data_IF_464351741981
#
_entry.id   IF_464351741981
#
_cell.length_a   1.000
_cell.length_b   1.000
_cell.length_c   1.000
_cell.angle_alpha   90.00
_cell.angle_beta   90.00
_cell.angle_gamma   90.00
#
_symmetry.space_group_name_H-M   'P 1'
#
loop_
_entity.id
_entity.type
_entity.pdbx_description
1 polymer ?
#
# COMPACT_ATOMS: atom_id res chain seq x y z
N UNK A 1 43.83 -31.03 -7.43
CA UNK A 1 42.83 -29.91 -7.96
C UNK A 1 41.76 -30.37 -8.20
N UNK A 2 40.81 -29.74 -7.49
CA UNK A 2 39.65 -29.63 -7.45
C UNK A 2 38.82 -28.82 -8.54
N UNK A 3 38.10 -29.23 -9.26
CA UNK A 3 37.41 -28.49 -9.91
C UNK A 3 35.53 -28.56 -9.99
N UNK A 4 35.19 -27.64 -9.25
CA UNK A 4 33.92 -27.77 -8.59
C UNK A 4 33.32 -26.48 -10.05
N UNK A 5 32.53 -27.23 -10.78
CA UNK A 5 31.49 -26.78 -11.62
C UNK A 5 30.27 -26.62 -10.56
N UNK A 6 30.10 -25.13 -10.50
CA UNK A 6 28.31 -24.81 -10.60
C UNK A 6 27.90 -23.57 -10.89
N UNK A 7 26.41 -24.42 -12.09
CA UNK A 7 26.21 -23.72 -12.89
C UNK A 7 24.76 -23.10 -11.98
N UNK A 8 24.42 -21.99 -12.60
CA UNK A 8 23.29 -21.36 -11.92
C UNK A 8 21.90 -22.38 -11.30
N UNK A 9 21.31 -21.49 -10.33
CA UNK A 9 19.48 -21.16 -10.29
C UNK A 9 19.29 -19.69 -9.36
N UNK A 10 18.44 -19.01 -9.78
CA UNK A 10 17.80 -18.05 -8.99
C UNK A 10 17.17 -18.15 -8.09
N UNK A 11 16.91 -17.56 -7.07
CA UNK A 11 15.69 -16.59 -6.68
C UNK A 11 15.33 -16.14 -5.21
N UNK A 12 15.50 -14.84 -4.98
CA UNK A 12 14.78 -14.05 -3.66
C UNK A 12 14.85 -14.76 -2.98
N UNK A 13 15.34 -13.66 -1.87
CA UNK A 13 14.71 -13.58 -0.41
C UNK A 13 15.01 -11.85 0.49
N UNK A 14 13.83 -11.82 1.53
CA UNK A 14 13.35 -10.35 1.46
C UNK A 14 13.96 -10.24 3.22
N UNK A 15 14.81 -9.95 3.64
CA UNK A 15 14.95 -9.27 4.80
C UNK A 15 14.78 -7.99 4.70
N UNK A 16 13.73 -7.28 4.30
CA UNK A 16 13.03 -6.07 3.72
C UNK A 16 11.80 -5.85 4.34
N UNK A 17 11.63 -6.45 5.64
CA UNK A 17 9.81 -6.40 5.77
C UNK A 17 9.33 -5.08 6.41
N UNK A 18 10.30 -3.82 6.56
CA UNK A 18 9.76 -2.45 6.70
C UNK A 18 10.03 -1.42 5.74
N UNK A 19 11.54 -1.73 5.00
CA UNK A 19 12.21 -0.82 3.94
C UNK A 19 11.12 -1.07 2.71
N UNK A 20 11.54 -2.57 2.45
CA UNK A 20 9.85 -3.14 0.91
C UNK A 20 8.80 -2.96 1.02
N UNK A 21 7.98 -2.19 2.02
CA UNK A 21 7.23 -1.70 1.33
C UNK A 21 6.90 0.07 0.44
N UNK A 22 8.21 0.53 0.27
CA UNK A 22 8.26 1.24 -0.60
C UNK A 22 9.18 0.84 -1.97
N UNK A 23 10.04 -0.54 -1.93
CA UNK A 23 10.72 -0.96 -3.13
C UNK A 23 10.50 -2.19 -3.94
N UNK A 24 9.06 -2.93 -3.27
CA UNK A 24 9.05 -4.08 -4.78
C UNK A 24 8.05 -3.97 -6.09
N UNK A 25 8.12 -4.32 -7.01
CA UNK A 25 7.19 -4.15 -8.25
C UNK A 25 6.03 -4.35 -8.03
N UNK A 26 5.19 -3.59 -8.65
CA UNK A 26 3.58 -3.95 -9.01
C UNK A 26 3.35 -5.53 -9.51
N UNK A 27 2.70 -6.31 -8.97
CA UNK A 27 2.25 -7.95 -9.59
C UNK A 27 2.21 -7.63 -10.69
N UNK A 28 3.27 -7.89 -12.01
CA UNK A 28 2.88 -8.06 -13.51
C UNK A 28 1.75 -9.32 -13.59
N UNK A 29 0.64 -9.07 -14.38
CA UNK A 29 -0.36 -9.77 -14.95
C UNK A 29 -1.23 -10.93 -13.66
N UNK A 30 -2.51 -9.81 -13.89
CA UNK A 30 -3.74 -10.43 -14.12
C UNK A 30 -4.56 -8.98 -13.95
N UNK A 31 -5.38 -8.99 -15.65
CA UNK A 31 -5.93 -8.37 -16.00
C UNK A 31 -6.23 -6.89 -15.63
N UNK A 32 -5.59 -6.25 -16.34
CA UNK A 32 -5.34 -4.77 -16.30
C UNK A 32 -6.36 -4.18 -15.26
N UNK A 33 -6.39 -4.80 -14.30
CA UNK A 33 -7.12 -4.09 -12.70
C UNK A 33 -5.81 -4.10 -11.57
N UNK A 34 -5.75 -3.17 -10.70
CA UNK A 34 -4.63 -2.80 -10.20
C UNK A 34 -5.54 -4.14 -8.58
N UNK A 35 -4.15 -4.81 -8.27
CA UNK A 35 -4.37 -6.61 -8.38
C UNK A 35 -5.29 -6.48 -7.17
N UNK A 36 -5.39 -5.74 -6.25
CA UNK A 36 -5.62 -5.75 -4.62
C UNK A 36 -7.19 -4.85 -4.88
N UNK A 37 -7.90 -4.49 -6.09
CA UNK A 37 -9.20 -3.92 -5.39
C UNK A 37 -10.32 -4.56 -6.24
N UNK A 38 -10.67 -5.92 -6.64
CA UNK A 38 -12.20 -5.81 -7.13
C UNK A 38 -12.49 -5.04 -7.55
N UNK A 39 -13.27 -4.96 -8.86
CA UNK A 39 -14.29 -4.38 -9.44
C UNK A 39 -15.39 -3.27 -8.55
N UNK A 40 -14.63 -2.01 -8.22
CA UNK A 40 -15.04 -1.17 -7.15
C UNK A 40 -16.59 -0.65 -8.20
N UNK A 41 -17.31 -1.37 -8.06
CA UNK A 41 -18.36 -0.39 -8.65
C UNK A 41 -18.83 0.82 -8.44
N UNK A 42 -19.83 1.54 -9.18
CA UNK A 42 -20.28 2.70 -8.39
C UNK A 42 -20.33 3.65 -7.39
N UNK A 43 -20.45 2.67 -6.64
CA UNK A 43 -20.73 3.10 -4.87
C UNK A 43 -20.32 1.51 -4.22
N UNK A 44 -20.08 1.64 -2.87
CA UNK A 44 -20.03 0.18 -1.63
C UNK A 44 -21.02 -0.95 -2.04
N UNK A 45 -21.08 -2.30 -2.45
CA UNK A 45 -22.03 -3.15 -1.99
C UNK A 45 -23.21 -2.87 -0.96
N UNK A 46 -22.74 -2.41 0.00
CA UNK A 46 -23.73 -2.23 1.33
C UNK A 46 -24.62 -1.25 1.16
N UNK A 47 -24.41 -0.30 -0.06
CA UNK A 47 -25.34 0.84 0.05
C UNK A 47 -26.25 0.34 -1.13
N UNK A 48 -26.27 -0.78 -1.92
CA UNK A 48 -27.35 -1.14 -3.01
C UNK A 48 -28.32 -1.21 -2.88
N UNK A 49 -29.06 -1.42 -1.51
CA UNK A 49 -30.98 -1.51 -0.39
C UNK A 49 -31.17 -0.24 -0.21
N UNK A 50 -29.87 0.45 0.17
CA UNK A 50 -29.88 1.82 0.80
C UNK A 50 -30.38 3.49 -0.42
N UNK A 51 -29.76 3.40 -1.35
CA UNK A 51 -29.66 4.16 -2.17
C UNK A 51 -31.11 4.66 -3.29
N UNK A 52 -31.51 5.42 -3.02
CA UNK A 52 -32.30 5.65 -4.21
C UNK A 52 -31.67 4.96 -5.86
N UNK A 53 -33.06 4.58 -6.60
CA UNK A 53 -32.31 4.03 -7.80
C UNK A 53 -32.15 5.31 -8.71
N UNK A 54 -32.55 6.50 -8.38
CA UNK A 54 -32.35 7.90 -9.19
C UNK A 54 -30.55 7.88 -8.77
N UNK A 55 -30.39 8.18 -7.58
CA UNK A 55 -29.28 8.10 -7.12
C UNK A 55 -27.85 7.20 -7.90
N UNK A 56 -28.26 6.09 -7.76
CA UNK A 56 -27.70 4.79 -8.04
C UNK A 56 -27.13 5.00 -9.70
N UNK A 57 -27.94 5.32 -10.42
CA UNK A 57 -28.37 5.58 -11.96
C UNK A 57 -27.08 7.10 -12.32
N UNK A 58 -27.50 8.09 -11.06
CA UNK A 58 -26.51 8.88 -11.08
C UNK A 58 -25.11 8.97 -11.05
N UNK A 59 -25.31 7.98 -10.10
CA UNK A 59 -23.49 7.34 -9.35
C UNK A 59 -22.79 6.53 -10.73
N UNK A 60 -24.00 5.67 -11.29
CA UNK A 60 -23.41 4.63 -12.54
C UNK A 60 -23.10 5.72 -13.52
N UNK A 61 -23.47 6.66 -13.98
CA UNK A 61 -23.46 7.61 -14.92
C UNK A 61 -21.95 8.18 -14.91
N UNK A 62 -22.07 8.63 -13.64
CA UNK A 62 -20.45 9.40 -13.55
C UNK A 62 -19.16 8.46 -12.88
N UNK A 63 -19.92 7.09 -12.85
CA UNK A 63 -18.19 6.18 -12.94
C UNK A 63 -18.24 5.91 -13.94
N UNK A 64 -19.10 5.84 -14.98
CA UNK A 64 -18.79 5.32 -16.35
C UNK A 64 -18.36 6.34 -17.14
N UNK A 65 -19.08 7.73 -16.86
CA UNK A 65 -18.32 8.65 -17.89
C UNK A 65 -16.53 8.52 -18.19
N UNK A 66 -16.13 8.01 -18.98
CA UNK A 66 -14.39 8.43 -19.35
C UNK A 66 -14.16 9.73 -19.88
N UNK A 67 -14.83 10.70 -19.85
CA UNK A 67 -14.33 11.67 -20.43
C UNK A 67 -13.96 12.56 -18.97
N UNK A 68 -14.49 12.45 -17.73
CA UNK A 68 -14.51 13.00 -16.11
C UNK A 68 -12.51 12.19 -16.02
N UNK A 69 -11.74 13.14 -15.10
CA UNK A 69 -10.91 12.69 -14.86
C UNK A 69 -11.00 12.41 -13.57
N UNK A 70 -10.10 11.35 -12.98
CA UNK A 70 -10.46 10.57 -11.61
C UNK A 70 -10.55 11.72 -10.09
N UNK A 71 -10.17 12.69 -10.10
CA UNK A 71 -11.01 13.58 -9.47
C UNK A 71 -11.86 14.58 -9.44
N UNK A 72 -12.59 15.08 -10.78
CA UNK A 72 -13.52 15.00 -11.27
C UNK A 72 -14.65 14.47 -10.58
N UNK A 73 -14.44 13.22 -11.57
CA UNK A 73 -15.38 12.12 -11.12
C UNK A 73 -15.99 12.43 -9.42
N UNK A 74 -14.09 11.82 -8.73
CA UNK A 74 -14.65 11.63 -7.17
C UNK A 74 -15.30 12.92 -6.65
N UNK A 75 -15.25 13.83 -7.36
CA UNK A 75 -15.96 15.05 -6.70
C UNK A 75 -17.19 15.03 -6.96
N UNK A 76 -17.68 14.77 -8.00
CA UNK A 76 -19.25 14.90 -8.19
C UNK A 76 -19.76 13.66 -7.71
N UNK A 77 -18.99 12.49 -7.41
CA UNK A 77 -19.81 11.14 -6.67
C UNK A 77 -19.48 11.84 -4.63
N UNK A 78 -18.89 12.60 -4.63
CA UNK A 78 -18.66 12.95 -2.96
C UNK A 78 -20.05 13.94 -3.37
N UNK A 79 -19.67 15.11 -3.81
CA UNK A 79 -21.11 16.21 -4.24
C UNK A 79 -22.30 15.36 -4.45
N UNK A 80 -22.60 14.39 -4.93
CA UNK A 80 -24.39 13.45 -5.25
C UNK A 80 -24.32 13.16 -3.62
N UNK A 81 -23.54 12.10 -2.96
CA UNK A 81 -23.31 11.37 -1.59
C UNK A 81 -23.77 12.54 -0.36
N UNK A 82 -23.01 13.56 -0.33
CA UNK A 82 -23.44 14.69 0.33
C UNK A 82 -24.45 15.92 0.52
N UNK A 83 -25.60 15.46 -0.62
CA UNK A 83 -26.48 16.02 -0.81
C UNK A 83 -27.72 15.18 -0.73
N UNK A 84 -27.57 13.70 -0.54
CA UNK A 84 -28.47 13.06 -0.20
C UNK A 84 -29.22 13.44 1.04
N UNK A 85 -30.84 12.73 1.12
CA UNK A 85 -31.73 13.18 2.13
C UNK A 85 -30.94 12.70 3.34
N UNK A 86 -31.42 13.39 4.07
CA UNK A 86 -30.70 12.90 5.93
C UNK A 86 -31.44 11.80 6.26
N UNK A 87 -32.42 10.99 5.99
CA UNK A 87 -32.84 9.98 6.23
C UNK A 87 -32.52 9.01 5.77
N UNK A 88 -31.69 8.92 4.35
CA UNK A 88 -31.01 7.93 3.81
C UNK A 88 -29.65 8.00 4.57
N UNK A 89 -28.88 9.36 4.49
CA UNK A 89 -27.83 9.45 5.36
C UNK A 89 -27.20 8.64 6.62
N UNK A 90 -28.37 9.17 7.65
CA UNK A 90 -28.62 7.75 8.70
C UNK A 90 -28.51 6.50 8.45
N UNK A 91 -29.23 5.88 7.36
CA UNK A 91 -29.22 4.47 7.48
C UNK A 91 -27.94 4.21 6.33
N UNK A 92 -27.26 4.87 5.83
CA UNK A 92 -25.44 4.43 5.16
C UNK A 92 -24.63 3.71 6.19
N UNK A 93 -24.56 2.78 6.10
CA UNK A 93 -22.81 2.29 7.10
C UNK A 93 -22.03 3.04 6.80
N UNK A 94 -21.26 3.26 8.01
CA UNK A 94 -20.05 3.72 7.85
C UNK A 94 -19.07 2.63 7.41
N UNK A 95 -17.69 2.93 6.74
CA UNK A 95 -16.85 1.62 6.27
C UNK A 95 -16.80 0.95 7.34
N UNK A 96 -16.60 -0.63 6.41
CA UNK A 96 -15.99 -1.75 7.19
C UNK A 96 -15.33 -1.76 8.20
N UNK A 97 -14.33 -1.26 8.56
CA UNK A 97 -13.28 -0.81 9.46
C UNK A 97 -13.67 0.24 10.82
N UNK A 98 -14.88 0.66 10.49
CA UNK A 98 -15.43 1.55 11.68
C UNK A 98 -16.62 1.11 12.16
N UNK A 99 -17.02 0.07 11.24
CA UNK A 99 -18.27 -0.86 12.30
C UNK A 99 -18.52 -1.18 13.39
N UNK A 100 -17.17 -1.41 14.82
CA UNK A 100 -17.31 -2.04 15.66
C UNK A 100 -17.26 -0.51 16.60
N UNK A 101 -16.89 0.76 16.33
CA UNK A 101 -16.96 1.79 17.04
C UNK A 101 -17.76 1.80 17.78
N UNK A 102 -17.99 2.69 19.20
CA UNK A 102 -19.30 3.16 19.57
C UNK A 102 -20.56 3.92 18.28
N UNK A 103 -21.52 3.72 18.56
CA UNK A 103 -22.39 4.58 17.75
C UNK A 103 -22.52 6.05 17.62
N UNK A 104 -22.10 6.58 18.45
CA UNK A 104 -22.11 7.97 18.64
C UNK A 104 -20.64 8.63 17.95
N UNK A 105 -19.80 7.68 17.58
CA UNK A 105 -18.17 7.81 16.82
C UNK A 105 -18.61 7.42 15.39
N UNK A 106 -19.44 6.49 15.43
CA UNK A 106 -19.87 6.33 13.77
C UNK A 106 -20.98 7.19 13.23
N UNK A 107 -21.64 7.45 14.19
CA UNK A 107 -22.42 9.08 13.70
C UNK A 107 -21.26 10.44 13.51
N UNK A 108 -20.64 10.61 14.24
CA UNK A 108 -19.65 11.53 13.76
C UNK A 108 -18.92 11.46 12.53
N UNK A 109 -18.14 10.19 12.36
CA UNK A 109 -17.85 9.94 10.91
C UNK A 109 -18.61 10.28 10.11
N UNK A 110 -19.52 9.21 10.34
CA UNK A 110 -21.16 10.10 8.64
C UNK A 110 -21.34 11.71 8.63
N UNK A 111 -21.35 12.14 9.58
CA UNK A 111 -21.50 13.62 10.04
C UNK A 111 -20.42 14.29 9.21
N UNK A 112 -18.82 13.90 9.55
CA UNK A 112 -18.07 14.23 8.51
C UNK A 112 -17.58 14.24 7.47
N UNK A 113 -18.03 12.69 7.00
CA UNK A 113 -17.99 12.27 5.72
C UNK A 113 -19.12 12.75 4.64
N UNK A 114 -19.94 13.06 4.86
CA UNK A 114 -21.35 13.42 4.53
C UNK A 114 -21.63 15.12 4.54
N UNK A 115 -21.12 16.14 4.87
CA UNK A 115 -21.32 17.30 4.85
C UNK A 115 -21.05 17.67 3.61
N UNK A 116 -22.12 18.91 3.39
CA UNK A 116 -22.18 18.80 2.25
C UNK A 116 -21.12 20.42 1.89
N UNK A 117 -20.66 20.87 2.48
CA UNK A 117 -19.76 22.23 2.48
C UNK A 117 -18.09 22.13 2.79
N UNK A 118 -17.86 20.85 2.93
CA UNK A 118 -16.63 20.18 3.33
C UNK A 118 -15.66 19.80 2.13
N UNK A 119 -14.77 20.46 1.74
CA UNK A 119 -13.48 19.62 0.62
C UNK A 119 -13.30 17.97 1.63
N UNK A 120 -13.15 17.60 0.12
CA UNK A 120 -12.45 16.09 0.46
C UNK A 120 -11.30 15.96 1.64
N UNK A 121 -10.49 17.11 1.48
CA UNK A 121 -9.37 17.28 2.06
C UNK A 121 -9.55 17.51 3.28
N UNK A 122 -10.36 18.89 3.87
CA UNK A 122 -10.94 19.23 5.15
C UNK A 122 -11.57 17.48 5.74
N UNK A 123 -12.49 17.08 4.90
CA UNK A 123 -13.35 15.64 5.41
C UNK A 123 -12.36 14.78 5.71
N UNK A 124 -11.07 14.74 5.89
CA UNK A 124 -9.92 13.61 6.18
C UNK A 124 -9.07 14.19 7.25
N UNK A 125 -8.62 15.73 7.20
CA UNK A 125 -8.06 15.99 8.34
C UNK A 125 -9.02 16.26 9.29
N UNK A 126 -10.56 16.13 9.60
CA UNK A 126 -11.35 15.96 10.36
C UNK A 126 -11.12 14.67 11.30
N UNK A 127 -11.58 13.33 10.05
CA UNK A 127 -11.65 12.32 10.25
C UNK A 127 -10.37 11.64 10.97
N UNK A 128 -8.97 11.96 10.48
CA UNK A 128 -8.01 11.89 11.00
C UNK A 128 -8.14 12.30 12.73
N UNK A 129 -8.17 13.63 12.63
CA UNK A 129 -8.34 13.98 14.03
C UNK A 129 -9.20 13.51 14.97
N UNK A 130 -10.42 13.06 14.61
CA UNK A 130 -11.48 12.36 15.38
C UNK A 130 -10.68 11.11 15.96
N UNK A 131 -10.09 10.08 14.71
CA UNK A 131 -9.55 8.89 15.18
C UNK A 131 -7.98 9.56 16.29
N UNK A 132 -7.50 10.53 16.12
CA UNK A 132 -5.94 10.50 16.59
C UNK A 132 -7.09 11.02 17.98
N UNK A 133 -8.09 11.91 18.55
CA UNK A 133 -8.58 11.88 19.81
C UNK A 133 -9.04 10.97 20.75
N UNK A 134 -9.46 9.59 19.75
CA UNK A 134 -10.15 8.44 20.45
C UNK A 134 -9.16 8.25 21.41
N UNK A 135 -9.51 7.15 22.64
CA UNK A 135 -8.81 6.26 23.31
C UNK A 135 -8.41 5.45 22.83
N UNK A 136 -7.67 4.34 23.70
CA UNK A 136 -6.65 3.49 23.00
C UNK A 136 -7.18 2.54 22.79
N UNK A 137 -8.65 1.89 23.77
CA UNK A 137 -9.41 0.91 23.89
C UNK A 137 -10.07 1.15 22.20
N UNK A 138 -10.71 2.37 22.25
CA UNK A 138 -11.50 2.27 21.17
C UNK A 138 -10.67 2.40 20.02
N UNK A 139 -9.72 2.90 20.11
CA UNK A 139 -8.75 2.63 18.44
C UNK A 139 -8.38 1.25 18.72
N UNK A 140 -8.48 0.03 19.24
CA UNK A 140 -8.39 -0.89 19.23
C UNK A 140 -9.13 -1.57 18.56
N UNK A 141 -10.36 -1.37 18.49
CA UNK A 141 -11.73 -1.25 18.02
C UNK A 141 -11.68 -1.82 16.31
N UNK A 142 -10.69 -0.59 15.49
CA UNK A 142 -10.55 -0.14 14.59
C UNK A 142 -9.81 -1.66 13.64
N UNK A 143 -10.66 -1.76 12.47
CA UNK A 143 -9.98 -2.70 12.18
C UNK A 143 -9.23 -2.17 11.30
N UNK A 144 -7.83 -3.26 11.11
CA UNK A 144 -6.60 -2.91 10.24
C UNK A 144 -7.09 -2.67 8.69
N UNK A 145 -7.23 -2.36 7.75
CA UNK A 145 -7.54 -2.08 6.54
C UNK A 145 -6.48 -3.26 5.82
N UNK A 146 -7.46 -4.02 5.40
CA UNK A 146 -6.62 -4.91 4.55
C UNK A 146 -5.35 -4.46 3.73
N UNK A 147 -4.17 -4.76 3.81
CA UNK A 147 -2.80 -4.22 3.19
C UNK A 147 -3.10 -4.76 2.17
N UNK A 148 -2.85 -4.07 0.99
CA UNK A 148 -2.82 -4.39 -0.32
C UNK A 148 -1.73 -5.25 -0.54
N UNK A 149 -0.78 -6.02 0.60
CA UNK A 149 0.01 -6.61 -0.02
C UNK A 149 -0.60 -7.91 0.59
N UNK A 150 -0.44 -9.50 0.29
CA UNK A 150 -0.74 -10.53 1.46
C UNK A 150 0.63 -9.94 2.38
N UNK A 151 0.41 -10.60 3.80
CA UNK A 151 1.82 -10.36 4.79
C UNK A 151 2.55 -11.51 4.41
N UNK A 152 3.68 -11.50 3.52
CA UNK A 152 4.21 -12.00 2.92
C UNK A 152 5.44 -12.19 4.59
N UNK A 153 5.38 -13.54 5.04
CA UNK A 153 6.07 -14.03 5.99
C UNK A 153 7.33 -13.92 6.50
N UNK A 154 8.19 -14.12 7.02
CA UNK A 154 10.07 -13.80 7.36
C UNK A 154 10.54 -14.82 5.71
N UNK A 155 11.33 -14.40 5.08
CA UNK A 155 11.76 -15.19 4.05
C UNK A 155 12.05 -16.49 4.74
N UNK A 156 12.01 -17.77 3.86
CA UNK A 156 12.22 -19.08 4.26
C UNK A 156 13.63 -19.20 4.39
N UNK A 157 14.70 -18.51 3.65
CA UNK A 157 16.28 -18.25 3.99
C UNK A 157 16.52 -18.07 6.07
N UNK A 158 15.71 -17.43 6.46
CA UNK A 158 15.51 -17.19 7.94
C UNK A 158 15.66 -18.60 8.63
N UNK A 159 15.11 -19.54 7.74
CA UNK A 159 14.67 -21.00 8.83
C UNK A 159 15.99 -21.58 9.29
N UNK A 160 16.83 -21.32 7.80
CA UNK A 160 18.42 -22.02 8.06
C UNK A 160 19.25 -21.30 9.51
N UNK A 161 18.71 -20.20 9.42
CA UNK A 161 19.92 -19.20 10.32
C UNK A 161 19.24 -19.13 11.18
N UNK A 162 18.26 -18.67 11.79
CA UNK A 162 17.61 -18.73 13.16
C UNK A 162 16.93 -20.00 13.87
N UNK A 163 16.83 -20.59 13.08
CA UNK A 163 16.42 -22.16 13.04
C UNK A 163 14.72 -22.36 13.23
N UNK A 164 14.21 -23.52 13.04
CA UNK A 164 12.82 -23.65 12.45
C UNK A 164 11.96 -22.99 14.03
N UNK A 165 12.33 -23.14 15.20
CA UNK A 165 12.14 -22.53 16.23
C UNK A 165 11.63 -21.11 16.47
N UNK A 166 12.84 -20.25 16.25
CA UNK A 166 12.60 -18.37 16.19
C UNK A 166 12.23 -18.26 15.06
N UNK A 167 12.05 -19.27 13.83
CA UNK A 167 11.88 -18.61 12.77
C UNK A 167 10.39 -19.02 12.61
N UNK A 168 9.76 -19.80 13.64
CA UNK A 168 8.29 -19.96 13.30
C UNK A 168 7.35 -19.13 14.73
N UNK A 169 8.68 -18.62 15.63
CA UNK A 169 7.68 -17.59 16.51
C UNK A 169 7.67 -16.16 15.63
N UNK A 170 8.71 -15.95 14.66
CA UNK A 170 8.00 -14.67 14.03
C UNK A 170 7.29 -14.61 12.81
N UNK A 171 7.11 -16.00 12.21
CA UNK A 171 5.84 -16.48 11.67
C UNK A 171 4.60 -15.94 12.02
N UNK A 172 4.50 -16.39 13.72
CA UNK A 172 3.23 -16.48 13.93
C UNK A 172 3.01 -15.24 14.35
N UNK A 173 4.06 -14.27 14.99
CA UNK A 173 3.62 -12.79 15.22
C UNK A 173 3.22 -12.53 14.45
N UNK A 174 3.92 -12.29 12.92
CA UNK A 174 3.22 -11.70 11.40
C UNK A 174 1.85 -12.28 11.23
N UNK A 175 1.72 -13.49 11.02
CA UNK A 175 0.26 -13.83 11.17
C UNK A 175 -0.72 -13.55 11.84
N UNK A 176 -0.55 -13.07 13.25
CA UNK A 176 -1.27 -12.59 14.10
C UNK A 176 -2.25 -11.59 14.07
N UNK A 177 -3.76 -12.02 13.83
CA UNK A 177 -4.25 -10.50 12.97
C UNK A 177 -4.49 -9.35 14.74
N UNK A 178 -4.62 -9.95 15.76
CA UNK A 178 -5.11 -9.58 17.28
C UNK A 178 -3.81 -8.42 17.10
N UNK A 179 -2.72 -8.56 16.84
CA UNK A 179 -1.77 -7.45 17.03
C UNK A 179 -1.36 -6.30 15.86
N UNK A 180 -1.35 -5.32 16.36
CA UNK A 180 -1.66 -3.98 16.18
C UNK A 180 0.12 -4.28 15.30
N UNK A 181 0.34 -3.15 14.07
CA UNK A 181 1.90 -3.19 13.53
C UNK A 181 2.61 -2.67 14.29
N UNK A 182 2.45 -1.84 15.75
CA UNK A 182 3.13 -1.35 16.60
C UNK A 182 3.68 -2.90 17.63
N UNK A 183 3.18 -3.56 18.03
CA UNK A 183 3.10 -4.77 18.65
C UNK A 183 3.87 -5.92 18.27
N UNK A 184 3.30 -6.01 16.95
CA UNK A 184 4.03 -6.52 15.96
C UNK A 184 6.11 -6.89 15.93
N UNK A 185 6.14 -5.19 15.69
CA UNK A 185 7.83 -4.67 15.68
C UNK A 185 8.26 -4.66 17.15
N UNK A 186 7.73 -4.98 18.27
CA UNK A 186 8.25 -4.55 19.48
C UNK A 186 8.40 -6.15 20.17
N UNK A 187 7.40 -7.13 19.33
CA UNK A 187 7.79 -8.48 19.47
C UNK A 187 8.83 -8.98 18.75
N UNK A 188 8.73 -8.40 17.36
CA UNK A 188 9.86 -8.77 16.79
C UNK A 188 11.32 -8.54 17.02
N UNK A 189 11.50 -7.00 18.05
CA UNK A 189 12.54 -6.54 18.18
C UNK A 189 13.01 -7.25 19.39
N UNK A 190 12.06 -7.53 20.14
CA UNK A 190 12.74 -8.63 21.60
C UNK A 190 12.96 -9.33 20.98
N UNK A 191 12.59 -11.01 19.99
CA UNK A 191 13.17 -11.80 19.35
C UNK A 191 14.36 -11.51 19.18
N UNK A 192 14.93 -10.58 18.35
CA UNK A 192 15.91 -9.88 17.28
C UNK A 192 17.06 -9.31 18.16
N UNK A 193 16.56 -9.20 19.65
CA UNK A 193 17.49 -8.66 20.85
C UNK A 193 18.04 -9.84 21.45
N UNK A 194 17.71 -10.93 21.80
CA UNK A 194 17.82 -12.41 22.42
C UNK A 194 18.49 -13.35 21.82
N UNK A 195 18.29 -12.67 20.00
CA UNK A 195 19.35 -13.81 18.89
C UNK A 195 20.82 -13.75 19.64
N UNK A 196 21.97 -14.37 19.62
CA UNK A 196 23.40 -14.14 19.62
C UNK A 196 23.59 -13.20 17.74
N UNK A 197 25.24 -12.55 18.39
CA UNK A 197 25.60 -11.67 17.60
C UNK A 197 25.93 -12.45 16.44
N UNK A 198 26.74 -13.59 16.57
CA UNK A 198 26.85 -14.26 15.42
C UNK A 198 25.95 -15.06 14.39
N UNK A 199 24.92 -15.16 15.05
CA UNK A 199 23.15 -15.09 14.35
C UNK A 199 22.86 -14.40 13.38
N UNK A 200 23.12 -13.00 14.19
CA UNK A 200 22.44 -11.89 13.78
C UNK A 200 23.24 -11.49 12.21
N UNK A 201 24.87 -11.91 12.57
CA UNK A 201 25.49 -11.51 11.69
C UNK A 201 25.50 -12.29 10.33
N UNK A 202 24.99 -13.66 10.19
CA UNK A 202 24.49 -14.63 9.36
C UNK A 202 23.56 -14.37 8.41
N UNK A 203 22.87 -13.50 9.17
CA UNK A 203 21.48 -13.18 8.49
C UNK A 203 21.70 -12.48 6.87
N UNK A 204 21.05 -12.79 5.56
CA UNK A 204 21.09 -12.22 4.69
C UNK A 204 20.56 -10.57 4.27
N UNK A 205 21.18 -9.95 3.33
CA UNK A 205 20.35 -8.43 3.49
C UNK A 205 19.45 -8.50 2.96
N UNK A 206 18.51 -7.49 2.83
CA UNK A 206 17.12 -7.65 1.52
C UNK A 206 17.39 -7.52 0.32
N UNK A 207 16.56 -8.27 -0.49
CA UNK A 207 17.33 -8.71 -2.34
C UNK A 207 17.52 -7.23 -2.34
N UNK A 208 17.10 -6.09 -2.03
CA UNK A 208 17.16 -5.08 -3.25
C UNK A 208 18.24 -4.15 -2.32
N UNK A 209 19.17 -5.05 -1.39
CA UNK A 209 20.78 -4.51 -1.40
C UNK A 209 21.54 -5.18 -1.22
N UNK A 210 21.13 -6.05 -1.47
CA UNK A 210 22.31 -7.11 -2.28
C UNK A 210 23.17 -7.41 -3.30
N UNK A 211 22.37 -6.41 -4.01
CA UNK A 211 23.47 -5.41 -5.49
C UNK A 211 24.02 -4.48 -4.89
N UNK A 212 24.07 -3.57 -3.87
CA UNK A 212 25.45 -3.04 -3.07
C UNK A 212 26.82 -3.25 -2.92
N UNK A 213 27.41 -2.47 -3.25
CA UNK A 213 28.85 -2.48 -2.67
C UNK A 213 29.23 -3.02 -1.84
N UNK A 214 30.04 -4.19 -1.65
CA UNK A 214 30.48 -4.77 -0.31
C UNK A 214 30.96 -4.55 0.66
N UNK A 215 31.49 -3.26 0.55
CA UNK A 215 31.43 -2.03 1.60
C UNK A 215 30.14 -1.14 2.26
N UNK A 216 29.29 -0.90 1.55
CA UNK A 216 28.02 -0.50 2.04
C UNK A 216 27.28 -1.59 2.24
N UNK A 217 27.47 -2.63 2.05
CA UNK A 217 26.58 -3.72 2.84
C UNK A 217 27.09 -4.56 4.20
N UNK A 218 28.92 -4.24 3.78
CA UNK A 218 29.27 -4.71 5.20
C UNK A 218 28.43 -3.35 6.00
N UNK A 219 28.57 -2.03 6.16
CA UNK A 219 27.52 -0.95 6.68
C UNK A 219 26.66 -1.08 7.28
N UNK A 220 26.04 -1.91 5.82
CA UNK A 220 24.48 -1.83 6.37
C UNK A 220 23.86 -3.05 7.50
N UNK A 221 24.98 -4.32 7.09
CA UNK A 221 25.01 -5.38 8.03
C UNK A 221 25.27 -4.60 9.43
N UNK A 222 26.34 -3.97 10.24
CA UNK A 222 26.79 -3.37 11.00
C UNK A 222 25.40 -2.78 11.97
N UNK A 223 25.15 -1.68 11.27
CA UNK A 223 23.69 -1.19 11.56
C UNK A 223 22.60 -2.01 11.90
N UNK A 224 22.12 -3.35 10.61
CA UNK A 224 21.58 -4.29 11.18
C UNK A 224 21.46 -4.99 12.71
N UNK A 225 22.70 -5.26 13.01
CA UNK A 225 23.44 -6.44 13.93
C UNK A 225 23.16 -5.10 15.21
N UNK A 226 23.57 -3.88 15.31
CA UNK A 226 23.84 -3.16 16.60
C UNK A 226 22.42 -3.76 16.78
N UNK A 227 22.59 -4.21 18.47
CA UNK A 227 21.75 -4.41 19.84
C UNK A 227 20.85 -3.09 20.47
N UNK A 228 21.97 -1.96 20.53
CA UNK A 228 21.62 -0.73 21.06
C UNK A 228 20.51 -0.03 20.32
N UNK A 229 20.68 -0.05 19.28
CA UNK A 229 19.51 0.81 18.37
C UNK A 229 18.12 -0.31 18.34
N UNK A 230 17.46 1.02 18.02
CA UNK A 230 15.85 0.63 18.06
C UNK A 230 15.68 0.55 16.56
N UNK A 231 14.27 -0.57 16.12
CA UNK A 231 14.40 -0.66 14.62
C UNK A 231 14.20 0.54 14.18
N UNK A 232 13.54 1.75 14.28
CA UNK A 232 13.19 3.04 14.08
C UNK A 232 14.52 3.80 13.61
N UNK A 233 15.66 3.62 14.50
CA UNK A 233 17.04 4.37 14.47
C UNK A 233 17.75 3.25 13.27
N UNK A 234 17.67 2.16 13.37
CA UNK A 234 18.44 0.73 12.19
C UNK A 234 17.96 1.78 10.98
N UNK A 235 16.44 1.71 10.76
CA UNK A 235 15.90 2.39 9.85
C UNK A 235 16.20 3.66 9.05
N UNK A 236 16.16 4.57 9.79
CA UNK A 236 16.90 5.98 9.57
C UNK A 236 18.59 5.96 9.32
N UNK A 237 19.09 5.33 9.78
CA UNK A 237 20.87 5.27 9.79
C UNK A 237 20.80 4.42 8.34
N UNK A 238 19.99 3.26 7.71
CA UNK A 238 19.94 3.14 6.74
C UNK A 238 19.69 3.88 5.84
N UNK A 239 18.64 4.46 5.97
CA UNK A 239 18.18 5.18 4.81
C UNK A 239 19.52 6.42 4.68
N UNK A 240 19.79 7.44 5.41
CA UNK A 240 20.92 7.99 5.38
C UNK A 240 22.27 7.81 4.47
N UNK A 241 22.38 6.69 5.26
CA UNK A 241 23.62 5.64 4.44
C UNK A 241 23.22 5.66 2.80
N UNK A 242 21.82 4.77 2.59
CA UNK A 242 21.59 5.21 0.91
C UNK A 242 21.46 6.13 0.23
N UNK A 243 20.88 7.43 0.84
CA UNK A 243 21.16 9.12 0.87
C UNK A 243 22.52 9.19 0.43
N UNK A 244 23.29 8.67 0.88
CA UNK A 244 24.99 9.51 0.64
C UNK A 244 25.35 8.80 -0.70
N UNK A 245 24.65 7.26 -1.19
CA UNK A 245 25.27 7.05 -2.15
C UNK A 245 25.02 7.53 -3.33
N UNK A 246 25.65 6.95 -4.33
CA UNK A 246 25.60 7.44 -5.62
C UNK A 246 24.35 7.33 -6.40
N UNK A 247 23.92 8.30 -7.50
CA UNK A 247 22.33 8.16 -7.86
C UNK A 247 22.41 6.65 -9.25
N UNK A 248 23.43 6.22 -9.87
CA UNK A 248 23.72 4.65 -9.83
C UNK A 248 23.77 4.23 -9.06
N UNK A 249 24.08 3.72 -8.29
CA UNK A 249 23.80 2.65 -7.03
C UNK A 249 22.22 2.67 -6.49
N UNK A 250 22.11 3.98 -6.38
CA UNK A 250 20.28 4.11 -5.71
C UNK A 250 19.84 3.76 -6.33
N UNK A 251 19.67 3.89 -8.01
CA UNK A 251 18.48 3.34 -8.79
C UNK A 251 18.05 1.90 -8.80
N UNK A 252 19.44 1.20 -8.64
CA UNK A 252 19.66 -0.23 -8.22
C UNK A 252 18.71 -0.93 -7.54
N UNK A 253 18.64 -0.38 -6.07
CA UNK A 253 18.05 -0.37 -4.72
C UNK A 253 16.36 0.00 -4.56
N UNK A 254 15.99 1.16 -5.77
CA UNK A 254 14.51 1.50 -5.93
C UNK A 254 13.74 -0.03 -6.21
N UNK A 255 12.94 0.44 -5.60
CA UNK A 255 11.24 -0.55 -6.59
C UNK A 255 11.92 0.12 -8.03
N UNK A 256 11.59 -1.41 -9.19
CA UNK A 256 11.34 -1.01 -10.23
C UNK A 256 9.39 -0.39 -10.37
N UNK A 257 9.92 0.46 -11.75
CA UNK A 257 8.73 1.23 -11.40
C UNK A 257 7.32 0.53 -12.15
N UNK A 258 6.54 0.50 -11.99
CA UNK A 258 5.31 -0.33 -12.89
C UNK A 258 5.70 -0.54 -13.85
N UNK A 259 5.54 -1.42 -14.69
CA UNK A 259 5.43 -2.10 -15.98
C UNK A 259 4.51 -1.06 -16.77
N UNK A 260 3.24 -0.42 -16.53
CA UNK A 260 2.73 0.46 -17.34
C UNK A 260 3.63 1.61 -17.86
N UNK A 261 4.13 2.51 -16.33
CA UNK A 261 5.23 3.31 -16.50
C UNK A 261 6.56 3.18 -18.15
N UNK A 262 6.67 2.34 -18.10
CA UNK A 262 7.68 1.76 -19.00
C UNK A 262 7.41 2.19 -20.63
N UNK A 263 5.47 2.10 -20.75
CA UNK A 263 5.08 2.25 -21.82
C UNK A 263 4.92 3.94 -21.75
N UNK A 264 5.26 4.08 -21.41
CA UNK A 264 5.21 6.14 -21.40
C UNK A 264 5.91 6.42 -22.12
N UNK A 265 5.54 7.71 -23.06
CA UNK A 265 6.42 8.65 -23.35
C UNK A 265 7.80 9.02 -22.45
N UNK A 266 8.84 9.61 -23.40
CA UNK A 266 9.87 10.10 -22.31
C UNK A 266 9.98 11.16 -21.43
N UNK A 267 9.34 12.20 -22.22
CA UNK A 267 8.76 13.05 -21.62
C UNK A 267 7.99 13.02 -20.19
N UNK A 268 6.84 12.21 -20.20
CA UNK A 268 5.76 11.57 -19.17
C UNK A 268 6.76 10.93 -18.51
N UNK A 269 7.56 9.92 -18.31
CA UNK A 269 8.63 9.36 -17.37
C UNK A 269 9.28 10.29 -16.83
N UNK A 270 9.88 11.07 -17.58
CA UNK A 270 10.66 12.30 -16.60
C UNK A 270 10.02 13.30 -15.93
N UNK A 271 8.69 13.32 -16.20
CA UNK A 271 7.59 14.15 -15.17
C UNK A 271 7.32 13.39 -13.99
N UNK A 272 7.44 11.77 -13.98
CA UNK A 272 6.76 11.08 -13.09
C UNK A 272 8.34 11.03 -12.40
N UNK A 273 9.50 11.02 -12.70
CA UNK A 273 10.66 10.23 -12.12
C UNK A 273 10.93 12.00 -11.10
N UNK A 274 10.74 12.77 -11.57
CA UNK A 274 10.64 13.81 -11.41
C UNK A 274 10.16 14.19 -9.86
N UNK A 275 8.60 13.54 -9.54
CA UNK A 275 7.29 13.22 -8.51
C UNK A 275 8.02 12.69 -7.78
N UNK A 276 8.59 11.03 -8.07
CA UNK A 276 9.16 10.24 -7.13
C UNK A 276 10.36 10.73 -6.77
N UNK A 277 11.32 11.68 -7.42
CA UNK A 277 12.40 11.75 -7.07
C UNK A 277 12.40 13.40 -5.82
N UNK A 278 11.31 14.09 -5.71
CA UNK A 278 10.89 15.27 -4.85
C UNK A 278 10.67 14.81 -3.35
N UNK A 279 11.80 14.85 -2.44
CA UNK A 279 11.36 14.78 -1.19
C UNK A 279 9.96 15.44 -0.66
N UNK A 280 9.68 16.32 -0.44
CA UNK A 280 9.18 17.65 -0.28
C UNK A 280 7.57 17.09 -0.34
N UNK A 281 7.25 15.85 -1.55
CA UNK A 281 6.30 15.54 -1.60
C UNK A 281 5.54 14.16 -0.58
N UNK A 282 5.18 14.01 0.03
CA UNK A 282 4.28 12.60 0.29
C UNK A 282 3.87 11.74 -0.39
N UNK A 283 4.16 10.37 -0.51
CA UNK A 283 3.97 9.31 -0.86
C UNK A 283 2.83 9.42 -1.59
N UNK A 284 1.75 9.61 -0.96
CA UNK A 284 0.21 9.79 -1.52
C UNK A 284 0.01 10.85 -2.28
N UNK A 285 0.67 11.91 -1.81
CA UNK A 285 0.36 12.99 -2.81
C UNK A 285 1.40 12.63 -4.80
N UNK A 286 2.26 11.96 -3.90
CA UNK A 286 3.33 11.78 -5.61
C UNK A 286 2.24 10.92 -6.57
N UNK A 287 1.31 9.91 -5.76
CA UNK A 287 0.33 8.95 -6.50
C UNK A 287 -0.66 9.88 -7.27
N UNK A 288 -1.06 11.08 -6.46
CA UNK A 288 -1.89 11.88 -7.28
C UNK A 288 -2.03 12.61 -8.48
N UNK A 289 -0.41 13.38 -8.37
CA UNK A 289 -0.07 13.67 -8.85
C UNK A 289 0.50 12.79 -10.43
N UNK A 290 0.78 11.69 -10.25
CA UNK A 290 1.13 10.53 -11.40
C UNK A 290 -0.27 10.73 -11.76
N UNK A 291 -1.44 10.51 -10.94
CA UNK A 291 -2.55 10.43 -11.95
C UNK A 291 -2.67 11.09 -12.54
N UNK A 292 -2.89 12.23 -12.32
CA UNK A 292 -3.11 13.80 -12.82
C UNK A 292 -2.45 13.67 -14.18
N UNK A 293 -1.48 13.78 -14.22
CA UNK A 293 -0.26 13.32 -15.87
C UNK A 293 -1.00 12.27 -16.47
N UNK A 294 -1.53 10.91 -16.19
CA UNK A 294 -1.59 10.21 -16.67
C UNK A 294 -3.68 10.37 -17.35
N UNK A 295 -4.04 11.08 -16.69
CA UNK A 295 -5.45 11.63 -16.67
C UNK A 295 -5.22 13.32 -17.75
N UNK A 296 -4.15 13.44 -17.92
CA UNK A 296 -3.77 14.63 -19.27
C UNK A 296 -3.17 13.40 -20.70
N UNK A 297 -2.91 12.68 -20.44
CA UNK A 297 -2.89 11.51 -21.43
C UNK A 297 -3.68 12.04 -22.75
N UNK A 298 -3.45 12.14 -23.96
CA UNK A 298 -4.19 11.70 -24.98
C UNK A 298 -4.97 10.53 -25.34
N UNK A 299 -6.00 10.30 -25.64
CA UNK A 299 -6.68 8.96 -24.98
C UNK A 299 -6.24 7.72 -25.73
N UNK A 300 -5.38 7.74 -27.23
CA UNK A 300 -5.40 6.93 -27.75
C UNK A 300 -4.06 6.19 -26.91
N UNK A 301 -3.62 7.30 -26.26
CA UNK A 301 -2.16 6.57 -25.28
C UNK A 301 -2.49 6.16 -24.01
N UNK A 302 -3.41 6.54 -23.40
CA UNK A 302 -4.48 5.72 -22.07
C UNK A 302 -4.82 4.70 -22.46
N UNK A 303 -5.49 4.71 -23.62
CA UNK A 303 -5.88 3.17 -24.06
C UNK A 303 -4.78 1.99 -24.22
N UNK A 304 -3.29 2.61 -25.08
CA UNK A 304 -2.21 1.32 -24.66
C UNK A 304 -1.78 1.16 -23.39
N UNK A 305 -2.36 2.26 -22.17
CA UNK A 305 -1.68 2.02 -21.30
C UNK A 305 -2.61 0.83 -20.15
N UNK A 306 -3.79 0.74 -20.66
CA UNK A 306 -4.72 -0.04 -19.41
C UNK A 306 -5.69 -0.50 -20.95
N UNK A 307 -5.43 -1.25 -21.64
CA UNK A 307 -6.31 -2.41 -22.79
C UNK A 307 -7.06 -2.85 -22.63
N UNK A 308 -7.06 -3.15 -21.33
CA UNK A 308 -8.57 -4.44 -20.07
C UNK A 308 -9.73 -3.25 -19.94
N UNK A 309 -9.20 -1.65 -20.22
CA UNK A 309 -10.85 -1.31 -19.80
C UNK A 309 -11.95 -1.26 -21.37
N UNK A 310 -11.70 -1.82 -22.10
CA UNK A 310 -12.61 -2.33 -23.40
C UNK A 310 -13.53 -3.57 -23.35
N UNK A 311 -13.07 -4.36 -21.92
CA UNK A 311 -14.27 -5.16 -22.00
C UNK A 311 -14.79 -4.40 -21.37
N UNK A 312 -16.45 -3.94 -21.55
CA UNK A 312 -17.66 -3.96 -21.01
C UNK A 312 -17.77 -5.36 -19.87
N UNK A 313 -18.10 -5.29 -18.59
CA UNK A 313 -18.65 -6.63 -17.80
C UNK A 313 -19.66 -6.83 -18.84
N UNK A 314 -18.80 -8.34 -18.93
CA UNK A 314 -19.35 -9.33 -19.87
C UNK A 314 -21.22 -9.14 -18.46
N UNK A 315 -22.13 -9.27 -18.64
CA UNK A 315 -23.38 -9.44 -17.96
C UNK A 315 -23.03 -10.41 -17.50
N UNK A 316 -23.18 -10.97 -16.32
CA UNK A 316 -23.09 -12.28 -15.17
C UNK A 316 -24.15 -12.63 -15.90
N UNK A 317 -24.04 -14.26 -17.15
CA UNK A 317 -25.36 -14.96 -17.85
C UNK A 317 -25.77 -15.81 -15.97
N UNK A 318 -27.26 -15.44 -15.85
CA UNK A 318 -28.06 -16.14 -14.87
C UNK A 318 -28.15 -16.94 -14.99
N UNK A 319 -26.85 -17.84 -14.51
CA UNK A 319 -26.82 -19.24 -14.33
C UNK A 319 -27.59 -19.69 -12.86
N UNK A 320 -29.39 -19.42 -13.81
CA UNK A 320 -30.65 -20.69 -13.14
C UNK A 320 -30.31 -21.62 -13.13
N UNK A 321 -29.86 -22.59 -11.71
CA UNK A 321 -30.24 -24.10 -11.71
C UNK A 321 -30.88 -24.10 -10.50
#
# INVERSE_FOLDING_TARGET
MVSSNIKTFTLLATFGLILAISAHPFPKENGGRFPWRGPRGPYPKDFEDILPEAVKEQLKTIYEDKSLRWRERKDKIDEVMSNLPQEIKEKLPVPPEYRDLPKEIQDQLKAIKLAPKLTREEKRNKVKSLIDSLPEETKKLIKPRPFPFPPMGPPKEFEEVLGTQVFNKLKNIHENKELSPSEKWANVEEIMKSLPTEVLEKLPLPPHLRNLPEDIQEKLKKIFVDKTLSFQEKRQKSRELIKTLPEEIRKSIRPPMPSFIEKLPESIKSQIEKIFKDETIGRREKFEKVRDIIDDLPKEEREKLFPEHNTAPQPAEEIFV
#
